data_IF_965973486796
#
_entry.id   IF_965973486796
#
_cell.length_a   1.000
_cell.length_b   1.000
_cell.length_c   1.000
_cell.angle_alpha   90.00
_cell.angle_beta   90.00
_cell.angle_gamma   90.00
#
_symmetry.space_group_name_H-M   'P 1'
#
loop_
_entity.id
_entity.type
_entity.pdbx_description
1 polymer ?
#
# COMPACT_ATOMS: atom_id res chain seq x y z
N UNK A 1 38.33 32.14 58.30
CA UNK A 1 39.58 30.77 57.45
C UNK A 1 37.88 30.34 56.64
N UNK A 2 38.45 30.24 55.10
CA UNK A 2 37.65 29.84 54.40
C UNK A 2 36.37 29.22 53.96
N UNK A 3 36.21 30.07 53.15
CA UNK A 3 34.68 29.55 52.07
C UNK A 3 35.10 28.99 51.30
N UNK A 4 34.38 27.80 51.42
CA UNK A 4 34.60 26.80 50.07
C UNK A 4 32.57 26.92 49.49
N UNK A 5 33.03 27.26 48.29
CA UNK A 5 31.78 27.51 47.43
C UNK A 5 31.33 25.94 46.66
N UNK A 6 30.06 26.01 47.19
CA UNK A 6 28.87 24.89 45.83
C UNK A 6 28.78 25.29 44.73
N UNK A 7 29.46 24.93 43.61
CA UNK A 7 28.98 24.83 42.19
C UNK A 7 28.16 24.26 42.12
N UNK A 8 26.97 24.43 41.84
CA UNK A 8 25.39 23.61 41.91
C UNK A 8 25.54 23.14 39.56
N UNK A 9 25.82 21.77 39.96
CA UNK A 9 25.83 21.42 38.26
C UNK A 9 24.09 21.41 37.46
N UNK A 10 24.35 22.61 36.78
CA UNK A 10 23.28 23.05 35.94
C UNK A 10 22.99 22.10 34.80
N UNK A 11 24.18 21.30 34.73
CA UNK A 11 24.06 20.57 33.16
C UNK A 11 23.36 19.53 32.59
N UNK A 12 22.99 18.90 34.10
CA UNK A 12 22.41 17.29 33.62
C UNK A 12 20.70 17.76 33.87
N UNK A 13 20.01 18.75 33.75
CA UNK A 13 18.87 18.57 33.35
C UNK A 13 18.19 19.04 32.17
N UNK A 14 19.04 19.51 31.27
CA UNK A 14 18.76 19.76 30.24
C UNK A 14 18.93 18.62 28.95
N UNK A 15 19.93 17.76 29.23
CA UNK A 15 20.63 16.84 28.33
C UNK A 15 19.26 15.35 28.49
N UNK A 16 18.44 15.66 29.64
CA UNK A 16 17.52 14.48 29.60
C UNK A 16 16.17 14.76 28.91
N UNK A 17 15.87 16.13 28.86
CA UNK A 17 14.56 16.21 28.37
C UNK A 17 14.92 16.76 27.09
N UNK A 18 16.01 16.95 26.07
CA UNK A 18 15.91 16.99 24.74
C UNK A 18 16.43 15.37 24.21
N UNK A 19 16.80 14.54 25.97
CA UNK A 19 16.68 12.67 24.82
C UNK A 19 15.09 12.30 25.25
N UNK A 20 14.29 13.00 25.94
CA UNK A 20 12.99 12.52 25.90
C UNK A 20 12.21 13.25 24.64
N UNK A 21 12.25 14.91 24.45
CA UNK A 21 11.72 14.80 23.34
C UNK A 21 12.06 14.12 21.84
N UNK A 22 13.71 14.01 21.82
CA UNK A 22 14.37 13.39 20.16
C UNK A 22 13.58 11.75 20.69
N UNK A 23 13.58 10.91 21.59
CA UNK A 23 12.54 9.86 21.66
C UNK A 23 11.30 9.52 21.54
N UNK A 24 10.46 10.98 21.91
CA UNK A 24 9.10 10.71 21.90
C UNK A 24 8.46 11.41 20.07
N UNK A 25 9.67 12.55 19.10
CA UNK A 25 9.38 12.72 17.84
C UNK A 25 10.14 10.87 17.07
N UNK A 26 11.12 10.75 17.37
CA UNK A 26 11.64 9.25 16.71
C UNK A 26 10.56 8.24 17.36
N UNK A 27 9.53 8.17 18.08
CA UNK A 27 8.40 7.56 18.50
C UNK A 27 6.97 7.76 17.43
N UNK A 28 7.26 9.03 17.31
CA UNK A 28 5.66 9.55 16.65
C UNK A 28 6.15 9.15 14.64
N UNK A 29 7.34 9.47 14.32
CA UNK A 29 8.27 8.95 13.59
C UNK A 29 7.86 7.44 13.04
N UNK A 30 8.37 6.71 14.29
CA UNK A 30 7.97 5.14 13.80
C UNK A 30 6.45 4.51 13.47
N UNK A 31 5.84 5.50 14.35
CA UNK A 31 4.57 5.26 14.43
C UNK A 31 3.37 5.35 13.10
N UNK A 32 3.88 6.82 12.82
CA UNK A 32 3.53 7.80 11.26
C UNK A 32 3.68 6.53 10.22
N UNK A 33 5.25 6.16 10.48
CA UNK A 33 5.72 4.69 9.08
C UNK A 33 5.04 3.88 9.41
N UNK A 34 5.08 3.05 10.71
CA UNK A 34 4.04 1.73 10.81
C UNK A 34 2.28 2.04 10.32
N UNK A 35 1.99 3.24 10.40
CA UNK A 35 0.76 3.99 10.29
C UNK A 35 0.26 3.97 8.62
N UNK A 36 1.63 4.43 7.89
CA UNK A 36 1.19 4.78 6.09
C UNK A 36 2.26 3.53 5.98
N UNK A 37 2.22 2.90 6.44
CA UNK A 37 2.78 1.04 6.06
C UNK A 37 1.35 0.14 5.77
N UNK A 38 0.26 0.67 6.33
CA UNK A 38 -1.13 -0.14 6.00
C UNK A 38 -1.10 0.27 4.50
N UNK A 39 -0.02 0.79 3.96
CA UNK A 39 -0.38 0.74 1.96
C UNK A 39 -0.36 -1.00 2.19
N UNK A 40 -1.09 -1.46 1.55
CA UNK A 40 -1.40 -3.15 1.14
C UNK A 40 -0.31 -3.05 0.36
N UNK A 41 0.71 -4.19 0.98
CA UNK A 41 1.27 -5.19 0.29
C UNK A 41 0.78 -5.59 -0.36
N UNK A 42 1.19 -4.76 -2.03
CA UNK A 42 0.76 -4.89 -3.13
C UNK A 42 1.66 -5.92 -3.68
N UNK A 43 0.97 -7.28 -3.87
CA UNK A 43 1.85 -8.56 -4.13
C UNK A 43 1.62 -9.10 -2.75
N UNK A 44 1.72 -9.30 -2.34
CA UNK A 44 1.25 -10.19 -1.26
C UNK A 44 0.15 -11.20 -1.73
N UNK A 45 0.27 -12.27 -1.98
CA UNK A 45 -0.51 -13.75 -2.15
C UNK A 45 -1.87 -13.95 -1.04
N UNK A 46 -1.46 -13.30 0.16
CA UNK A 46 -2.36 -13.70 1.43
C UNK A 46 -3.39 -12.55 1.15
N UNK A 47 -3.10 -11.40 0.06
CA UNK A 47 -4.45 -10.43 0.33
C UNK A 47 -5.57 -10.82 -1.11
N UNK A 48 -5.28 -11.86 -1.75
CA UNK A 48 -6.26 -12.59 -2.39
C UNK A 48 -6.43 -13.38 -2.58
N UNK A 49 -5.88 -14.88 -1.57
CA UNK A 49 -5.74 -15.97 -1.71
C UNK A 49 -6.65 -16.13 -0.17
N UNK A 50 -8.16 -16.91 -0.46
CA UNK A 50 -8.71 -17.65 0.62
C UNK A 50 -8.47 -19.08 1.38
N UNK A 51 -8.83 -19.03 2.08
CA UNK A 51 -8.35 -20.43 2.85
C UNK A 51 -9.18 -21.70 1.90
N UNK A 52 -10.18 -21.85 0.86
CA UNK A 52 -10.24 -22.05 0.20
C UNK A 52 -9.43 -22.25 -0.94
N UNK A 53 -9.09 -21.07 -1.53
CA UNK A 53 -8.32 -21.08 -2.40
C UNK A 53 -6.66 -22.20 -1.78
N UNK A 54 -5.89 -21.65 -0.66
CA UNK A 54 -5.03 -22.15 0.07
C UNK A 54 -5.64 -24.14 0.23
N UNK A 55 -6.49 -24.27 0.07
CA UNK A 55 -6.82 -25.80 0.44
C UNK A 55 -7.21 -26.38 -1.33
N UNK A 56 -7.78 -25.54 -1.87
CA UNK A 56 -7.92 -26.30 -3.60
C UNK A 56 -6.57 -26.28 -4.21
N UNK A 57 -5.38 -25.51 -3.90
CA UNK A 57 -4.10 -25.56 -4.50
C UNK A 57 -3.20 -27.13 -3.51
N UNK A 58 -3.30 -26.91 -2.21
CA UNK A 58 -2.93 -28.20 -1.44
C UNK A 58 -3.49 -29.37 -2.14
N UNK A 59 -4.37 -29.54 -2.42
CA UNK A 59 -5.27 -30.62 -3.27
C UNK A 59 -4.79 -31.07 -4.48
N UNK A 60 -3.84 -29.88 -5.24
CA UNK A 60 -3.33 -30.37 -6.23
C UNK A 60 -2.00 -30.47 -6.62
N UNK A 61 -1.20 -30.42 -5.25
CA UNK A 61 0.03 -30.39 -5.20
C UNK A 61 0.97 -31.84 -5.81
N UNK A 62 2.13 -31.32 -6.49
CA UNK A 62 2.41 -32.22 -7.23
C UNK A 62 1.74 -32.73 -8.43
N UNK A 63 0.71 -32.73 -8.95
CA UNK A 63 0.35 -32.91 -10.25
C UNK A 63 0.71 -32.08 -11.13
N UNK A 64 0.60 -33.00 -12.90
CA UNK A 64 1.39 -31.89 -13.83
C UNK A 64 0.21 -31.02 -14.14
N UNK A 65 0.92 -29.59 -14.05
CA UNK A 65 0.03 -28.46 -15.01
C UNK A 65 0.32 -29.14 -16.66
N UNK A 66 -1.08 -29.37 -17.35
CA UNK A 66 -0.92 -29.32 -18.87
C UNK A 66 -1.16 -27.86 -19.50
N UNK A 67 -2.16 -27.20 -19.07
CA UNK A 67 -2.44 -26.07 -19.55
C UNK A 67 -2.35 -24.53 -18.48
N UNK A 68 -1.97 -23.03 -18.60
CA UNK A 68 -2.23 -22.35 -17.77
C UNK A 68 -3.01 -21.25 -18.66
N UNK A 69 -4.08 -21.05 -17.79
CA UNK A 69 -4.78 -20.05 -18.83
C UNK A 69 -5.58 -18.59 -17.84
N UNK A 70 -6.28 -17.51 -17.96
CA UNK A 70 -6.44 -16.46 -17.41
C UNK A 70 -7.55 -16.03 -17.68
N UNK A 71 -8.83 -15.87 -16.87
CA UNK A 71 -9.88 -15.85 -17.18
C UNK A 71 -10.73 -14.68 -16.47
N UNK A 72 -11.77 -13.67 -16.79
CA UNK A 72 -11.96 -12.64 -16.39
C UNK A 72 -10.79 -11.25 -17.07
N UNK A 73 -10.21 -11.79 -18.08
CA UNK A 73 -9.42 -10.51 -18.40
C UNK A 73 -9.60 -10.60 -20.71
N UNK A 74 -9.42 -9.78 -20.90
CA UNK A 74 -9.55 -9.22 -22.49
C UNK A 74 -8.44 -10.49 -23.38
N UNK A 75 -8.50 -10.98 -24.30
CA UNK A 75 -7.50 -11.59 -24.84
C UNK A 75 -6.05 -11.32 -25.41
N UNK A 76 -6.10 -9.70 -25.26
CA UNK A 76 -4.66 -8.90 -25.63
C UNK A 76 -4.16 -8.44 -24.55
N UNK A 77 -4.89 -8.88 -23.02
CA UNK A 77 -4.09 -8.56 -21.91
C UNK A 77 -2.88 -10.24 -21.51
N UNK A 78 -3.54 -11.15 -22.09
CA UNK A 78 -2.95 -12.54 -21.63
C UNK A 78 -1.43 -12.71 -21.69
N UNK A 79 -0.91 -12.24 -23.27
CA UNK A 79 0.40 -12.68 -23.49
C UNK A 79 1.18 -11.57 -22.53
N UNK A 80 0.71 -10.83 -21.85
CA UNK A 80 1.59 -9.32 -20.70
C UNK A 80 1.50 -10.34 -19.54
N UNK A 81 0.52 -11.00 -19.45
CA UNK A 81 0.55 -12.03 -17.75
C UNK A 81 1.29 -13.24 -17.48
N UNK A 82 1.37 -13.62 -18.62
CA UNK A 82 2.21 -14.85 -18.91
C UNK A 82 3.66 -14.92 -18.48
N UNK A 83 4.27 -13.97 -18.80
CA UNK A 83 5.90 -13.71 -18.18
C UNK A 83 5.90 -14.26 -16.90
N UNK A 84 5.07 -13.57 -16.08
CA UNK A 84 4.41 -13.08 -14.70
C UNK A 84 4.67 -14.72 -13.47
N UNK A 85 4.27 -15.45 -14.82
CA UNK A 85 4.24 -16.90 -13.28
C UNK A 85 5.18 -17.64 -14.02
N UNK A 86 4.99 -18.16 -12.64
CA UNK A 86 5.83 -19.39 -12.42
C UNK A 86 5.48 -20.47 -12.85
N UNK A 87 4.82 -21.03 -12.78
CA UNK A 87 3.60 -22.27 -13.02
C UNK A 87 3.25 -22.28 -14.42
N UNK A 88 3.51 -23.09 -15.19
CA UNK A 88 4.05 -23.80 -16.56
C UNK A 88 3.52 -24.86 -16.83
N UNK A 89 3.25 -25.04 -18.38
CA UNK A 89 2.37 -26.12 -18.55
C UNK A 89 3.57 -27.33 -19.10
N UNK A 90 3.81 -28.61 -18.41
CA UNK A 90 4.93 -29.58 -18.39
C UNK A 90 5.46 -29.52 -17.10
N UNK A 91 5.09 -28.62 -16.01
CA UNK A 91 5.49 -28.07 -14.64
C UNK A 91 4.66 -28.89 -13.97
N UNK A 92 4.80 -28.82 -12.26
CA UNK A 92 3.98 -29.40 -11.69
C UNK A 92 3.58 -28.51 -10.48
N UNK A 93 2.18 -28.49 -9.93
CA UNK A 93 1.49 -27.24 -9.38
C UNK A 93 2.40 -27.59 -7.91
N UNK A 94 2.61 -26.38 -6.99
CA UNK A 94 3.09 -26.07 -6.17
C UNK A 94 2.74 -24.67 -5.58
N UNK A 95 2.78 -25.56 -4.64
CA UNK A 95 2.06 -24.15 -3.65
C UNK A 95 2.65 -22.83 -3.66
N UNK A 96 3.75 -22.94 -3.35
CA UNK A 96 4.69 -21.41 -3.48
C UNK A 96 4.90 -21.05 -4.76
N UNK A 97 5.04 -21.66 -6.00
CA UNK A 97 4.61 -21.19 -7.21
C UNK A 97 3.51 -20.46 -7.37
N UNK A 98 2.77 -21.00 -7.30
CA UNK A 98 0.86 -21.06 -7.42
C UNK A 98 0.58 -19.27 -6.16
N UNK A 99 1.40 -19.60 -5.75
CA UNK A 99 1.36 -18.17 -4.62
C UNK A 99 2.67 -16.99 -5.13
N UNK A 100 3.46 -17.36 -5.87
CA UNK A 100 4.15 -16.31 -6.66
C UNK A 100 3.58 -15.61 -7.75
N UNK A 101 2.76 -16.98 -8.15
CA UNK A 101 2.29 -16.34 -9.43
C UNK A 101 0.81 -15.19 -8.80
N UNK A 102 0.17 -15.34 -7.75
CA UNK A 102 -0.49 -14.56 -7.44
C UNK A 102 0.27 -13.36 -7.15
N UNK A 103 0.97 -13.57 -5.95
CA UNK A 103 1.64 -12.70 -5.55
C UNK A 103 2.09 -11.31 -6.88
N UNK A 104 2.65 -11.95 -8.15
CA UNK A 104 3.04 -11.11 -9.25
C UNK A 104 2.14 -10.76 -10.10
N UNK A 105 0.99 -11.35 -9.87
CA UNK A 105 -0.21 -10.69 -10.65
C UNK A 105 -0.68 -9.52 -10.01
N UNK A 106 -0.65 -9.60 -8.51
CA UNK A 106 -1.33 -8.58 -7.62
C UNK A 106 -0.38 -7.54 -8.10
N UNK A 107 0.85 -7.69 -8.05
CA UNK A 107 1.81 -6.38 -8.06
C UNK A 107 1.47 -5.65 -9.14
N UNK A 108 0.87 -5.82 -10.17
CA UNK A 108 0.75 -5.10 -11.49
C UNK A 108 -0.38 -4.17 -10.96
N UNK A 109 -1.12 -4.48 -9.67
CA UNK A 109 -1.82 -3.19 -9.15
C UNK A 109 -2.98 -3.13 -9.96
N UNK A 110 -3.33 -3.96 -10.80
CA UNK A 110 -4.86 -3.58 -11.67
C UNK A 110 -5.93 -4.06 -11.57
N UNK A 111 -5.77 -5.30 -10.27
CA UNK A 111 -6.84 -6.85 -10.51
C UNK A 111 -7.15 -6.23 -8.39
N UNK A 112 -8.42 -6.23 -8.61
CA UNK A 112 -9.47 -6.49 -7.01
C UNK A 112 -9.58 -8.06 -6.72
N UNK A 113 -9.52 -9.19 -7.01
CA UNK A 113 -9.49 -10.13 -6.98
C UNK A 113 -8.67 -11.07 -7.91
N UNK A 114 -7.58 -12.04 -7.58
CA UNK A 114 -6.75 -13.21 -8.07
C UNK A 114 -7.11 -14.12 -7.25
N UNK A 115 -7.62 -15.58 -8.23
CA UNK A 115 -8.11 -16.76 -7.74
C UNK A 115 -7.52 -17.94 -8.30
N UNK A 116 -7.13 -18.87 -8.06
CA UNK A 116 -6.65 -19.80 -8.85
C UNK A 116 -7.44 -20.99 -8.83
N UNK A 117 -7.67 -21.19 -9.88
CA UNK A 117 -8.45 -22.48 -10.48
C UNK A 117 -7.99 -23.68 -10.89
N UNK A 118 -8.71 -25.33 -10.43
CA UNK A 118 -8.10 -26.19 -11.17
C UNK A 118 -9.19 -27.32 -11.70
N UNK A 119 -8.93 -27.09 -13.26
CA UNK A 119 -9.82 -28.84 -13.78
C UNK A 119 -8.96 -29.57 -13.95
N UNK A 120 -9.34 -30.79 -13.30
CA UNK A 120 -8.63 -32.33 -13.37
C UNK A 120 -8.80 -32.58 -14.90
N UNK A 121 -7.99 -33.11 -15.45
CA UNK A 121 -8.21 -33.60 -16.85
C UNK A 121 -6.72 -35.15 -17.00
N UNK A 122 -7.34 -36.70 -17.67
CA UNK A 122 -6.53 -37.41 -17.51
C UNK A 122 -4.48 -37.33 -17.62
N UNK A 123 -4.54 -36.25 -17.70
CA UNK A 123 -3.01 -35.97 -18.19
C UNK A 123 -2.49 -35.46 -16.76
N UNK A 124 -3.02 -34.62 -16.11
CA UNK A 124 -2.88 -33.59 -14.99
C UNK A 124 -3.60 -32.81 -14.85
N UNK A 125 -3.61 -31.64 -14.67
CA UNK A 125 -4.33 -30.36 -14.16
C UNK A 125 -4.54 -29.26 -14.85
N UNK A 126 -5.29 -28.67 -15.51
CA UNK A 126 -5.44 -27.30 -15.92
C UNK A 126 -5.55 -26.08 -14.89
N UNK A 127 -4.14 -25.47 -14.65
CA UNK A 127 -4.92 -24.30 -13.80
C UNK A 127 -5.05 -22.70 -14.37
N UNK A 128 -6.16 -22.56 -13.99
CA UNK A 128 -6.89 -21.23 -14.71
C UNK A 128 -6.57 -20.07 -13.42
N UNK A 129 -6.03 -18.66 -13.92
CA UNK A 129 -6.40 -17.48 -12.68
C UNK A 129 -7.55 -16.97 -12.99
N UNK A 130 -8.28 -16.43 -12.52
CA UNK A 130 -9.56 -16.01 -12.09
C UNK A 130 -9.07 -14.47 -11.94
N UNK A 131 -10.16 -13.61 -12.75
CA UNK A 131 -9.28 -11.96 -12.46
C UNK A 131 -10.12 -10.86 -12.20
N UNK A 132 -10.20 -10.43 -11.31
CA UNK A 132 -10.99 -8.83 -12.06
C UNK A 132 -10.40 -7.92 -11.56
N UNK A 133 -10.45 -6.95 -12.79
CA UNK A 133 -10.05 -5.82 -12.60
C UNK A 133 -10.06 -4.79 -11.56
N UNK A 134 -9.39 -3.95 -11.56
CA UNK A 134 -10.28 -2.66 -10.86
C UNK A 134 -11.32 -1.96 -10.72
N UNK A 135 -11.84 -1.26 -11.03
CA UNK A 135 -12.76 -0.62 -11.28
C UNK A 135 -12.49 0.92 -12.32
N UNK A 136 -12.53 1.32 -13.75
CA UNK A 136 -12.61 2.63 -14.62
C UNK A 136 -12.74 3.64 -13.26
N UNK A 137 -11.70 4.80 -13.38
CA UNK A 137 -11.73 6.05 -13.00
C UNK A 137 -11.80 6.88 -14.34
N UNK A 138 -13.24 7.61 -13.93
CA UNK A 138 -13.46 8.59 -15.07
C UNK A 138 -12.83 9.99 -14.56
N UNK A 139 -12.51 9.97 -13.13
CA UNK A 139 -11.95 11.30 -12.65
C UNK A 139 -11.56 11.35 -11.32
N UNK A 140 -10.66 12.10 -10.95
CA UNK A 140 -10.17 12.36 -9.76
C UNK A 140 -10.77 13.57 -9.12
N UNK A 141 -11.26 13.18 -7.44
CA UNK A 141 -11.69 14.36 -6.41
C UNK A 141 -11.35 14.36 -5.06
N UNK A 142 -10.54 15.80 -4.44
CA UNK A 142 -9.57 15.90 -3.56
C UNK A 142 -10.36 16.46 -2.51
N UNK A 143 -10.43 16.06 -1.24
CA UNK A 143 -11.10 17.17 -0.23
C UNK A 143 -10.35 17.08 1.25
N UNK A 144 -10.32 18.25 1.74
CA UNK A 144 -9.42 18.41 2.79
C UNK A 144 -7.99 19.08 2.13
N UNK A 145 -7.52 19.02 1.45
CA UNK A 145 -6.39 19.80 0.74
C UNK A 145 -7.20 21.61 1.20
N UNK A 146 -6.36 22.16 1.47
CA UNK A 146 -6.24 23.91 1.73
C UNK A 146 -5.35 24.35 0.99
N UNK A 147 -4.10 23.69 1.55
CA UNK A 147 -2.56 24.47 0.33
C UNK A 147 -2.21 24.32 -0.68
N UNK A 148 -2.57 22.94 -1.83
CA UNK A 148 -2.04 22.76 -2.73
C UNK A 148 -3.72 22.71 -3.54
N UNK A 149 -3.50 23.41 -4.72
CA UNK A 149 -5.43 23.39 -5.59
C UNK A 149 -5.53 21.85 -6.04
N UNK A 150 -6.95 21.27 -6.10
CA UNK A 150 -7.19 20.01 -6.99
C UNK A 150 -6.56 20.22 -8.43
N UNK A 151 -6.09 21.00 -9.18
CA UNK A 151 -5.74 20.65 -10.42
C UNK A 151 -4.19 20.62 -9.92
N UNK A 152 -3.35 21.26 -9.51
CA UNK A 152 -2.23 21.12 -9.52
C UNK A 152 -2.09 19.41 -8.60
N UNK A 153 -3.03 19.37 -8.04
CA UNK A 153 -2.85 17.58 -7.01
C UNK A 153 -2.97 16.68 -7.78
N UNK A 154 -3.98 16.70 -9.01
CA UNK A 154 -4.72 16.04 -10.34
C UNK A 154 -3.27 15.81 -10.95
N UNK A 155 -2.88 17.10 -11.60
CA UNK A 155 -1.26 16.69 -12.26
C UNK A 155 -0.38 15.66 -12.06
N UNK A 156 -0.35 15.90 -10.46
CA UNK A 156 0.35 14.94 -9.85
C UNK A 156 0.30 13.39 -9.82
N UNK A 157 -1.02 13.06 -9.65
CA UNK A 157 -1.73 12.16 -10.19
C UNK A 157 -1.46 11.13 -10.93
N UNK A 158 -1.29 12.04 -12.47
CA UNK A 158 -1.50 11.95 -13.71
C UNK A 158 -2.36 10.24 -13.58
N UNK A 159 -3.42 10.25 -13.34
CA UNK A 159 -4.57 9.05 -13.72
C UNK A 159 -4.75 8.85 -14.86
N UNK A 160 -4.55 8.35 -15.80
CA UNK A 160 -5.28 8.70 -17.35
C UNK A 160 -7.07 8.54 -17.23
N UNK A 161 -7.50 9.17 -17.59
CA UNK A 161 -9.06 9.25 -17.61
C UNK A 161 -9.46 7.87 -18.38
N UNK A 162 -10.62 7.35 -17.99
CA UNK A 162 -11.28 5.88 -18.87
C UNK A 162 -10.03 4.98 -18.28
N UNK A 163 -9.40 5.08 -17.50
CA UNK A 163 -8.09 3.99 -17.13
C UNK A 163 -8.47 3.05 -16.10
N UNK A 164 -8.27 1.75 -16.00
CA UNK A 164 -8.46 0.97 -14.92
C UNK A 164 -7.58 1.22 -13.88
N UNK A 165 -8.10 1.42 -12.11
CA UNK A 165 -7.65 1.89 -11.46
C UNK A 165 -6.13 0.85 -10.99
N UNK A 166 -5.17 1.29 -10.97
CA UNK A 166 -3.78 0.89 -10.56
C UNK A 166 -3.27 1.65 -9.09
N UNK A 167 -3.86 0.46 -8.16
CA UNK A 167 -3.28 1.08 -6.91
C UNK A 167 -2.07 1.21 -6.57
N UNK A 168 -1.02 0.29 -7.12
CA UNK A 168 0.57 0.73 -6.91
C UNK A 168 0.51 2.40 -6.83
N UNK A 169 0.22 2.47 -8.34
CA UNK A 169 0.24 3.75 -8.59
C UNK A 169 -0.11 4.91 -8.29
N UNK A 170 -1.25 4.78 -7.75
CA UNK A 170 -2.49 5.83 -6.82
C UNK A 170 -1.50 5.77 -5.36
N UNK A 171 -0.82 4.83 -4.63
CA UNK A 171 -0.11 4.87 -3.61
C UNK A 171 0.75 5.37 -3.80
N UNK A 172 2.04 5.23 -5.09
CA UNK A 172 3.48 5.69 -4.91
C UNK A 172 3.00 7.60 -5.26
N UNK A 173 1.87 7.44 -5.89
CA UNK A 173 1.19 9.35 -6.17
C UNK A 173 0.68 9.88 -5.18
N UNK A 174 0.22 9.36 -3.58
CA UNK A 174 -0.26 9.52 -2.46
C UNK A 174 1.33 9.77 -1.87
N UNK A 175 2.29 8.76 -1.96
CA UNK A 175 4.06 9.34 -1.27
C UNK A 175 3.92 10.71 -1.81
N UNK A 176 4.10 10.31 -3.23
CA UNK A 176 4.37 11.93 -3.66
C UNK A 176 4.03 13.34 -3.18
N UNK A 177 2.81 13.21 -3.34
CA UNK A 177 1.90 14.23 -2.57
C UNK A 177 1.92 13.93 -1.08
N UNK A 178 2.36 13.94 -0.26
CA UNK A 178 2.58 13.66 1.30
C UNK A 178 3.77 14.03 1.50
N UNK A 179 4.43 13.60 0.62
CA UNK A 179 5.92 14.38 0.47
C UNK A 179 6.50 15.54 0.15
N UNK A 180 5.78 15.90 -0.44
CA UNK A 180 5.60 17.68 -0.90
C UNK A 180 4.75 18.60 0.03
N UNK A 181 3.70 18.01 0.91
CA UNK A 181 3.41 18.84 2.51
C UNK A 181 4.42 18.73 3.34
N UNK A 182 5.06 17.52 3.06
CA UNK A 182 6.29 17.83 4.29
C UNK A 182 7.00 19.17 4.05
N UNK A 183 7.64 18.67 2.75
CA UNK A 183 8.41 19.77 2.45
C UNK A 183 7.97 21.59 2.68
N UNK A 184 7.09 21.69 2.80
CA UNK A 184 6.12 22.78 2.96
C UNK A 184 6.38 22.94 4.78
N UNK A 185 6.63 22.13 5.50
CA UNK A 185 6.39 21.78 6.74
C UNK A 185 5.40 21.18 7.53
N UNK A 186 4.18 20.91 6.39
CA UNK A 186 2.58 20.03 6.93
C UNK A 186 3.55 18.94 7.69
N UNK A 187 4.09 18.52 9.18
CA UNK A 187 4.86 17.44 9.29
C UNK A 187 3.74 16.05 9.70
N UNK A 188 2.24 16.77 9.79
CA UNK A 188 0.61 15.57 10.35
C UNK A 188 0.19 15.09 9.12
N UNK A 189 0.34 15.61 7.80
CA UNK A 189 -0.17 15.34 6.79
C UNK A 189 -0.47 13.72 6.49
N UNK A 190 -1.27 13.64 6.08
CA UNK A 190 -1.88 11.66 6.05
C UNK A 190 -2.67 12.15 4.79
N UNK A 191 -3.20 10.79 4.15
CA UNK A 191 -4.44 10.34 3.08
C UNK A 191 -5.29 9.10 3.70
N UNK A 192 -6.10 9.86 4.62
CA UNK A 192 -6.94 8.60 5.36
C UNK A 192 -7.43 7.82 4.33
N UNK A 193 -7.73 8.21 3.31
CA UNK A 193 -9.33 7.86 2.60
C UNK A 193 -9.06 7.98 1.09
N UNK A 194 -8.65 6.95 0.29
CA UNK A 194 -8.90 6.47 -0.91
C UNK A 194 -9.80 5.77 -1.30
N UNK A 195 -11.31 6.60 -2.22
CA UNK A 195 -12.41 5.44 -2.42
C UNK A 195 -12.55 5.69 -4.35
N UNK A 196 -13.05 4.66 -4.52
CA UNK A 196 -13.59 4.79 -5.65
C UNK A 196 -15.23 4.35 -5.75
N UNK A 197 -16.14 5.77 -6.12
CA UNK A 197 -17.38 5.83 -5.95
C UNK A 197 -17.78 4.72 -7.42
N UNK A 198 -19.17 3.92 -7.70
CA UNK A 198 -19.85 3.38 -8.26
C UNK A 198 -19.91 4.22 -9.99
N UNK A 199 -19.54 5.77 -9.95
CA UNK A 199 -19.47 6.76 -11.18
C UNK A 199 -18.19 6.51 -11.57
N UNK A 200 -17.41 5.39 -10.96
CA UNK A 200 -15.89 5.95 -11.62
C UNK A 200 -14.99 7.29 -10.99
N UNK A 201 -15.94 8.04 -9.80
CA UNK A 201 -14.94 8.81 -9.15
C UNK A 201 -13.60 8.28 -8.15
N UNK A 202 -12.39 8.69 -8.43
CA UNK A 202 -11.94 8.56 -7.06
C UNK A 202 -11.26 9.47 -6.49
N UNK A 203 -12.41 9.42 -4.79
CA UNK A 203 -11.86 10.28 -3.65
C UNK A 203 -10.85 9.77 -3.29
N UNK A 204 -10.29 11.21 -2.97
CA UNK A 204 -8.82 11.28 -2.02
C UNK A 204 -9.24 12.38 -1.10
N UNK A 205 -8.85 11.89 -0.07
CA UNK A 205 -9.57 12.50 1.42
C UNK A 205 -7.43 12.74 2.19
N UNK A 206 -7.59 13.88 2.44
CA UNK A 206 -6.42 14.52 2.43
C UNK A 206 -6.64 15.64 4.09
N UNK A 207 -5.49 14.48 4.74
CA UNK A 207 -5.85 15.67 6.19
C UNK A 207 -4.18 16.75 6.33
N UNK A 208 -4.66 17.67 6.19
CA UNK A 208 -3.19 18.75 6.50
C UNK A 208 -2.69 18.76 7.94
N UNK A 209 -3.33 18.36 8.73
CA UNK A 209 -2.98 17.90 10.36
C UNK A 209 -2.59 19.38 10.70
N UNK A 210 -3.50 20.22 11.31
CA UNK A 210 -3.46 21.44 11.82
C UNK A 210 -2.59 21.35 13.35
N UNK A 211 -2.00 21.75 14.08
CA UNK A 211 -1.60 22.20 15.44
C UNK A 211 -2.37 23.04 15.67
N UNK A 212 -3.54 23.32 16.22
CA UNK A 212 -4.23 24.10 16.55
C UNK A 212 -3.81 24.68 17.81
N UNK A 213 -3.06 24.71 18.33
CA UNK A 213 -2.80 25.11 19.73
C UNK A 213 -1.54 24.27 20.50
N UNK A 214 -0.32 24.74 20.34
CA UNK A 214 0.72 24.11 21.82
C UNK A 214 0.55 25.05 22.88
N UNK A 215 0.08 24.64 23.69
CA UNK A 215 -0.39 25.28 25.19
C UNK A 215 0.87 24.98 26.11
N UNK A 216 1.60 25.91 25.98
CA UNK A 216 2.82 25.66 27.28
C UNK A 216 2.27 26.11 28.53
N UNK A 217 2.29 24.58 29.13
CA UNK A 217 2.04 25.29 30.68
C UNK A 217 3.46 25.04 31.50
N UNK A 218 3.58 26.07 31.77
CA UNK A 218 5.14 26.50 32.51
C UNK A 218 4.36 26.43 34.16
N UNK A 219 5.74 25.53 34.53
CA UNK A 219 5.67 25.08 35.86
C UNK A 219 6.34 26.46 36.91
N UNK A 220 5.20 27.19 37.42
CA UNK A 220 5.52 28.68 38.08
C UNK A 220 6.17 27.31 39.50
N UNK A 221 7.31 27.76 39.96
CA UNK A 221 7.79 27.61 41.41
C UNK A 221 7.12 28.92 42.37
#
# INVERSE_FOLDING_TARGET
>A
NMSQSSMVDVKSGQATGEREISNEIGKADALAVEQSQQTVAVGDASLYLSAEDDAAIASQEGKTITAVDFKGVPGEVKPKLYPLLQSKPGGVVSAESVRNDVASLGSTGVFSQISPSFSEIPEGVQLDYKLVSNPVVHRVEFTGNTIFTDEYLRNIMDIPQDSVLNFVLVNQKIHEIENMYLKQGYILVSVPDVQVTPDGTLHITISEGKIENIVLVGNEK
#
